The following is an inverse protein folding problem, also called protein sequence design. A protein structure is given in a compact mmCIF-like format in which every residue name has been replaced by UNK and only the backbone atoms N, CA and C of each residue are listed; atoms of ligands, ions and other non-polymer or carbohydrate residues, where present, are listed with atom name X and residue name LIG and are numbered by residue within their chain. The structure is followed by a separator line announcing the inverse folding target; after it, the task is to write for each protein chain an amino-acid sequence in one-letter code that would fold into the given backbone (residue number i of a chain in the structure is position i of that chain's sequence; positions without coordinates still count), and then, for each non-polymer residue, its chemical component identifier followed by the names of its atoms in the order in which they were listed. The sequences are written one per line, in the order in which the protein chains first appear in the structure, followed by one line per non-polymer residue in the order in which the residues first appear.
data_IF_870002615313
#
_entry.id   IF_870002615313
#
_cell.length_a   1.000
_cell.length_b   1.000
_cell.length_c   1.000
_cell.angle_alpha   90.00
_cell.angle_beta   90.00
_cell.angle_gamma   90.00
#
_symmetry.space_group_name_H-M   'P 1'
#
loop_
_entity.id
_entity.type
_entity.pdbx_description
1 polymer ?
#
# COMPACT_ATOMS: atom_id res chain seq x y z
N UNK A 1 45.38 20.39 59.23
CA UNK A 1 45.69 21.37 60.22
C UNK A 1 44.97 22.65 60.56
N UNK A 2 44.36 22.46 61.52
CA UNK A 2 44.73 23.35 62.77
C UNK A 2 43.32 24.32 62.11
N UNK A 3 42.57 24.69 63.38
CA UNK A 3 42.65 24.73 64.76
C UNK A 3 41.93 25.52 65.60
N UNK A 4 40.96 25.35 66.68
CA UNK A 4 40.84 25.60 67.70
C UNK A 4 39.65 26.87 67.87
N UNK A 5 38.96 27.07 68.54
CA UNK A 5 38.54 26.42 69.83
C UNK A 5 38.12 28.10 70.50
N UNK A 6 37.14 27.42 71.88
CA UNK A 6 37.07 28.25 73.46
C UNK A 6 35.62 29.42 73.22
N UNK A 7 34.74 28.99 73.90
CA UNK A 7 34.99 28.95 75.34
C UNK A 7 34.29 30.23 75.92
N UNK A 8 33.47 30.14 76.89
CA UNK A 8 32.93 31.07 78.01
C UNK A 8 31.81 31.15 78.02
N UNK A 9 31.17 30.23 78.91
CA UNK A 9 31.09 30.47 80.59
C UNK A 9 30.52 31.46 81.33
N UNK A 10 29.41 31.59 81.81
CA UNK A 10 29.15 32.96 83.14
C UNK A 10 27.32 32.42 83.42
N UNK A 11 27.10 31.50 84.06
CA UNK A 11 26.76 31.71 85.35
C UNK A 11 26.18 32.81 86.23
N UNK A 12 24.77 32.46 86.66
CA UNK A 12 24.04 32.48 87.78
C UNK A 12 23.54 33.85 87.99
N UNK A 13 22.17 33.15 88.87
CA UNK A 13 21.19 33.82 89.90
C UNK A 13 20.06 33.60 90.17
N UNK A 14 19.77 33.00 91.24
CA UNK A 14 18.04 32.79 91.22
C UNK A 14 17.31 33.93 91.90
N UNK A 15 16.00 33.97 91.51
CA UNK A 15 15.72 34.34 93.02
C UNK A 15 13.54 34.12 92.54
N UNK A 16 13.57 33.59 93.71
CA UNK A 16 12.24 32.80 94.34
C UNK A 16 10.96 34.64 94.45
N UNK A 17 10.72 34.12 93.90
CA UNK A 17 8.99 34.60 94.82
C UNK A 17 7.46 33.73 94.71
N UNK A 18 7.37 33.36 96.15
CA UNK A 18 6.00 33.13 95.70
C UNK A 18 4.59 33.81 95.91
N UNK A 19 3.97 33.03 95.12
CA UNK A 19 2.25 33.76 95.36
C UNK A 19 1.67 33.08 94.49
N UNK A 20 0.79 32.31 95.31
CA UNK A 20 -1.00 32.39 95.46
C UNK A 20 -1.77 32.11 94.36
N UNK A 21 -2.32 30.76 94.91
CA UNK A 21 -3.38 29.87 94.02
C UNK A 21 -4.72 31.17 93.41
N UNK A 22 -5.68 30.64 92.08
CA UNK A 22 -6.98 31.18 92.51
C UNK A 22 -7.55 30.25 91.23
N UNK A 23 -8.15 29.19 91.65
CA UNK A 23 -8.38 27.95 90.91
C UNK A 23 -9.90 28.46 90.40
N UNK A 24 -9.78 28.98 89.09
CA UNK A 24 -11.32 29.36 88.20
C UNK A 24 -11.36 28.11 87.71
N UNK A 25 -12.15 27.27 87.72
CA UNK A 25 -12.85 25.96 86.94
C UNK A 25 -13.76 26.77 85.53
N UNK A 26 -13.30 26.87 84.47
CA UNK A 26 -13.64 27.48 83.18
C UNK A 26 -14.31 26.15 82.44
N UNK A 27 -15.87 25.77 82.33
CA UNK A 27 -16.17 24.86 81.37
C UNK A 27 -15.81 25.14 79.95
N UNK A 28 -14.58 24.71 79.40
CA UNK A 28 -14.81 24.36 78.31
C UNK A 28 -15.84 23.66 77.39
N UNK A 29 -16.81 23.83 76.81
CA UNK A 29 -17.93 23.45 75.79
C UNK A 29 -17.09 22.68 74.81
N UNK A 30 -17.43 21.75 74.02
CA UNK A 30 -16.59 20.70 73.01
C UNK A 30 -16.96 22.03 71.74
N UNK A 31 -15.78 22.43 70.87
CA UNK A 31 -15.92 23.28 70.34
C UNK A 31 -16.94 22.37 69.29
N UNK A 32 -17.67 22.65 68.60
CA UNK A 32 -19.16 21.58 67.48
C UNK A 32 -18.11 22.12 66.30
N UNK A 33 -17.51 20.94 65.54
CA UNK A 33 -16.67 21.17 64.47
C UNK A 33 -17.91 21.70 63.53
N UNK A 34 -17.74 22.92 63.10
CA UNK A 34 -18.54 23.06 62.49
C UNK A 34 -19.09 22.19 60.34
N UNK A 35 -19.75 21.30 60.59
CA UNK A 35 -19.95 20.22 59.07
C UNK A 35 -19.74 21.08 58.48
N UNK A 36 -18.65 20.96 57.46
CA UNK A 36 -18.20 21.41 55.75
C UNK A 36 -19.34 21.09 54.94
N UNK A 37 -19.86 22.49 54.99
CA UNK A 37 -21.08 23.03 53.80
C UNK A 37 -20.65 21.78 52.48
N UNK A 38 -21.76 21.08 51.82
CA UNK A 38 -20.99 20.30 50.54
C UNK A 38 -20.57 21.21 49.29
N UNK A 39 -19.74 20.41 48.87
CA UNK A 39 -19.02 21.46 47.68
C UNK A 39 -19.25 21.06 46.54
N UNK A 40 -20.36 22.02 46.06
CA UNK A 40 -20.71 22.25 44.64
C UNK A 40 -19.91 22.10 43.69
N UNK A 41 -20.15 20.50 42.88
CA UNK A 41 -19.39 19.86 41.60
C UNK A 41 -20.04 19.63 40.90
N UNK A 42 -19.27 19.63 39.38
CA UNK A 42 -20.18 18.69 37.93
C UNK A 42 -19.38 17.71 38.11
N UNK A 43 -20.26 16.95 37.68
CA UNK A 43 -19.79 14.86 37.43
C UNK A 43 -20.41 14.60 36.47
N UNK A 44 -19.55 13.86 35.35
CA UNK A 44 -19.73 12.94 34.41
C UNK A 44 -19.50 11.82 34.40
N UNK A 45 -20.10 10.84 33.72
CA UNK A 45 -20.53 9.29 33.78
C UNK A 45 -18.80 8.80 33.05
N UNK A 46 -18.38 8.03 33.18
CA UNK A 46 -17.40 7.32 32.87
C UNK A 46 -17.87 6.64 31.56
N UNK A 47 -17.38 7.17 30.17
CA UNK A 47 -17.33 6.49 29.43
C UNK A 47 -16.66 5.65 28.62
N UNK A 48 -17.13 4.13 27.76
CA UNK A 48 -16.07 3.62 27.27
C UNK A 48 -15.37 3.66 26.12
N UNK A 49 -14.15 4.31 25.64
CA UNK A 49 -13.63 4.30 24.19
C UNK A 49 -13.10 2.99 23.75
N UNK A 50 -13.55 2.90 22.34
CA UNK A 50 -12.49 1.80 22.18
C UNK A 50 -11.87 2.66 20.98
N UNK A 51 -10.26 2.39 20.77
CA UNK A 51 -9.64 2.75 20.22
C UNK A 51 -9.33 1.93 19.40
N UNK A 52 -9.57 2.47 17.81
CA UNK A 52 -9.42 2.47 16.84
C UNK A 52 -7.71 2.75 16.25
N UNK A 53 -6.86 1.92 15.96
CA UNK A 53 -5.74 2.12 15.06
C UNK A 53 -6.26 2.16 13.65
N UNK A 54 -7.05 3.02 13.26
CA UNK A 54 -7.31 3.38 11.51
C UNK A 54 -5.92 3.69 11.15
N UNK A 55 -4.98 3.09 10.56
CA UNK A 55 -4.28 3.60 9.64
C UNK A 55 -4.41 3.94 8.07
N UNK A 56 -4.04 5.14 7.89
CA UNK A 56 -4.11 6.09 6.61
C UNK A 56 -2.97 5.66 5.94
N UNK A 57 -3.28 5.13 4.57
CA UNK A 57 -2.13 5.18 3.66
C UNK A 57 -2.70 5.86 2.61
N UNK A 58 -1.45 6.64 1.95
CA UNK A 58 -1.75 7.50 0.78
C UNK A 58 -0.96 6.64 -0.25
N UNK A 59 -1.83 6.30 -1.42
CA UNK A 59 -1.20 4.88 -2.45
C UNK A 59 -1.55 5.99 -3.62
N UNK A 60 -0.84 4.81 -4.63
CA UNK A 60 -0.71 5.51 -6.35
C UNK A 60 -1.47 4.55 -7.01
N UNK A 61 -2.41 5.87 -7.67
CA UNK A 61 -3.06 4.95 -9.25
C UNK A 61 -2.40 4.18 -10.24
N UNK A 62 -1.90 3.00 -10.24
CA UNK A 62 -1.10 2.32 -11.20
C UNK A 62 -2.10 1.27 -12.52
N UNK A 63 -1.66 1.11 -13.52
CA UNK A 63 -2.90 0.59 -14.58
C UNK A 63 -2.48 -1.00 -13.72
N UNK A 64 -3.18 -1.88 -14.40
CA UNK A 64 -4.18 -3.10 -14.20
C UNK A 64 -2.63 -4.01 -15.27
N UNK A 65 -2.40 -3.45 -16.91
CA UNK A 65 -1.00 -4.01 -16.79
C UNK A 65 -0.34 -2.58 -18.17
N UNK A 66 0.68 -2.73 -18.10
CA UNK A 66 1.14 -1.43 -18.58
C UNK A 66 2.67 -2.30 -19.62
N UNK A 67 2.53 -1.53 -20.85
CA UNK A 67 3.15 -2.27 -22.09
C UNK A 67 3.80 -1.23 -22.76
N UNK A 68 5.34 -0.99 -23.01
CA UNK A 68 6.33 -0.13 -23.78
C UNK A 68 6.23 -1.05 -24.83
N UNK A 69 5.82 -0.70 -25.88
CA UNK A 69 6.10 -0.82 -27.15
C UNK A 69 7.22 -0.69 -28.41
N UNK A 70 8.40 -1.60 -28.91
CA UNK A 70 9.36 -1.45 -29.92
C UNK A 70 8.90 -2.23 -31.08
N UNK A 71 9.63 -1.70 -32.03
CA UNK A 71 9.91 -2.48 -33.38
C UNK A 71 10.66 -3.53 -32.61
N UNK A 72 10.68 -5.23 -33.47
CA UNK A 72 11.74 -5.94 -33.38
C UNK A 72 12.98 -5.95 -34.86
N UNK A 73 12.30 -5.20 -35.54
CA UNK A 73 13.27 -5.04 -37.02
C UNK A 73 13.32 -3.52 -36.61
N UNK A 74 14.46 -3.26 -37.51
CA UNK A 74 14.76 -1.78 -37.97
C UNK A 74 14.27 -1.32 -39.50
N UNK A 75 13.85 0.25 -39.45
CA UNK A 75 13.01 0.46 -40.35
C UNK A 75 12.40 1.90 -40.61
N UNK A 76 12.45 2.79 -41.81
CA UNK A 76 11.34 3.57 -41.76
C UNK A 76 10.19 3.44 -41.30
N UNK A 77 9.35 3.83 -40.81
CA UNK A 77 7.96 4.12 -40.08
C UNK A 77 7.46 4.88 -41.21
N UNK A 78 6.66 3.98 -42.38
CA UNK A 78 5.67 4.74 -43.34
C UNK A 78 4.06 4.89 -43.22
N UNK A 79 3.97 4.50 -41.92
CA UNK A 79 2.59 4.50 -41.65
C UNK A 79 2.13 4.57 -39.94
N UNK A 80 1.27 5.52 -39.49
CA UNK A 80 0.64 5.50 -38.02
C UNK A 80 -0.43 5.38 -38.53
N UNK A 81 -1.60 4.49 -37.47
CA UNK A 81 -2.75 4.62 -37.42
C UNK A 81 -3.59 5.41 -37.34
N UNK A 82 -4.66 6.00 -38.08
CA UNK A 82 -5.38 7.38 -38.21
C UNK A 82 -6.30 6.72 -37.31
N UNK A 83 -6.87 7.89 -36.76
CA UNK A 83 -8.23 7.97 -35.98
C UNK A 83 -8.87 9.27 -36.34
N UNK A 84 -10.55 9.26 -36.27
CA UNK A 84 -11.23 10.32 -36.20
C UNK A 84 -11.22 11.30 -34.63
N UNK A 85 -10.81 12.49 -34.87
CA UNK A 85 -11.18 12.74 -33.52
C UNK A 85 -12.08 13.75 -33.42
N UNK A 86 -12.06 14.43 -32.14
CA UNK A 86 -13.73 15.10 -31.74
C UNK A 86 -13.63 16.30 -32.50
N UNK A 87 -13.10 16.29 -33.28
CA UNK A 87 -13.69 17.70 -33.81
C UNK A 87 -14.05 16.90 -35.97
N UNK A 88 -13.87 15.85 -35.59
CA UNK A 88 -14.28 15.16 -37.21
C UNK A 88 -13.11 14.82 -38.04
N UNK A 89 -11.69 15.55 -37.86
CA UNK A 89 -10.32 15.55 -38.67
C UNK A 89 -9.85 14.11 -38.52
N UNK A 90 -9.54 13.82 -39.60
CA UNK A 90 -8.43 12.53 -39.30
C UNK A 90 -7.45 12.62 -38.55
N UNK A 91 -6.47 12.24 -37.47
CA UNK A 91 -5.34 12.28 -37.19
C UNK A 91 -4.40 11.51 -36.40
N UNK A 92 -3.28 10.86 -36.35
CA UNK A 92 -2.72 10.05 -36.37
C UNK A 92 -2.80 9.85 -34.48
N UNK A 93 -3.15 8.46 -34.45
CA UNK A 93 -3.33 7.65 -33.17
C UNK A 93 -2.41 8.23 -31.91
N UNK A 94 -2.81 8.39 -31.02
CA UNK A 94 -1.68 9.59 -29.52
C UNK A 94 -2.19 9.12 -28.40
N UNK A 95 -1.52 9.79 -27.54
CA UNK A 95 -1.96 10.00 -26.22
C UNK A 95 -3.24 9.80 -25.60
N UNK A 96 -3.91 9.04 -24.70
CA UNK A 96 -5.97 9.15 -24.34
C UNK A 96 -6.42 8.23 -25.13
N UNK A 97 -6.10 8.18 -26.66
CA UNK A 97 -6.57 7.02 -27.58
C UNK A 97 -6.89 6.00 -27.08
N UNK A 98 -8.10 5.22 -27.34
CA UNK A 98 -8.33 3.97 -26.81
C UNK A 98 -8.06 2.92 -28.01
N UNK A 99 -7.22 1.65 -27.84
CA UNK A 99 -7.14 0.35 -29.14
C UNK A 99 -7.55 -0.86 -28.39
N UNK A 100 -7.85 -1.34 -29.37
CA UNK A 100 -8.66 -3.14 -28.87
C UNK A 100 -6.86 -3.58 -28.92
N UNK A 101 -6.77 -4.59 -28.54
CA UNK A 101 -6.23 -5.75 -28.61
C UNK A 101 -6.03 -6.39 -30.34
N UNK A 102 -4.49 -6.20 -31.33
CA UNK A 102 -4.22 -6.83 -32.08
C UNK A 102 -4.22 -5.78 -33.33
N UNK A 103 -4.94 -4.39 -32.75
CA UNK A 103 -4.91 -3.04 -33.99
C UNK A 103 -3.37 -2.98 -34.26
N UNK A 104 -2.83 -3.05 -35.36
CA UNK A 104 -1.88 -2.19 -35.91
C UNK A 104 -1.70 -0.40 -35.71
N UNK A 105 -0.86 -0.62 -34.72
CA UNK A 105 -0.58 1.22 -34.40
C UNK A 105 0.38 1.73 -35.57
N UNK A 106 1.33 0.77 -35.52
CA UNK A 106 2.43 1.59 -36.67
C UNK A 106 3.22 0.54 -37.72
N UNK A 107 3.62 1.02 -38.47
CA UNK A 107 4.39 -0.11 -39.50
C UNK A 107 5.81 0.42 -40.09
N UNK A 108 6.50 0.27 -40.18
CA UNK A 108 7.84 0.18 -41.08
C UNK A 108 7.58 -0.35 -42.25
N UNK A 109 8.79 0.09 -43.37
CA UNK A 109 9.05 -0.28 -44.70
C UNK A 109 8.82 -1.64 -44.78
N UNK A 110 8.00 -1.87 -45.37
CA UNK A 110 7.83 -3.73 -45.60
C UNK A 110 8.86 -3.79 -47.14
N UNK A 111 8.76 -3.32 -48.11
CA UNK A 111 9.74 -3.65 -49.12
C UNK A 111 10.51 -4.50 -49.14
N UNK A 112 11.69 -4.30 -48.28
CA UNK A 112 13.30 -4.86 -47.86
C UNK A 112 12.89 -6.06 -47.31
N UNK A 113 11.63 -5.93 -46.27
CA UNK A 113 11.24 -7.41 -45.75
C UNK A 113 10.52 -8.34 -46.64
N UNK A 114 9.51 -7.98 -47.40
CA UNK A 114 8.79 -8.80 -48.57
C UNK A 114 9.82 -9.26 -49.77
N UNK A 115 11.15 -8.49 -50.34
CA UNK A 115 12.24 -8.67 -50.90
C UNK A 115 12.73 -10.07 -50.23
N UNK A 116 13.13 -10.40 -49.06
CA UNK A 116 13.43 -11.12 -48.22
C UNK A 116 12.35 -12.23 -47.95
N UNK A 117 11.38 -12.13 -48.21
CA UNK A 117 10.17 -13.72 -47.56
C UNK A 117 10.37 -13.54 -49.68
N UNK A 118 10.25 -12.98 -50.32
CA UNK A 118 10.24 -13.61 -51.73
C UNK A 118 11.67 -14.35 -51.86
N UNK A 119 12.42 -14.10 -51.85
CA UNK A 119 13.80 -14.67 -51.73
C UNK A 119 13.84 -15.86 -51.14
N UNK A 120 13.82 -15.92 -50.08
CA UNK A 120 13.39 -17.18 -48.97
C UNK A 120 12.76 -18.61 -49.65
N UNK A 121 11.54 -18.02 -50.61
CA UNK A 121 10.22 -18.46 -51.36
C UNK A 121 10.77 -19.03 -52.04
N UNK A 122 11.63 -18.45 -52.92
CA UNK A 122 12.97 -19.06 -54.20
C UNK A 122 13.42 -20.13 -54.26
N UNK A 123 14.26 -19.98 -52.76
CA UNK A 123 15.33 -20.97 -52.39
C UNK A 123 14.70 -21.87 -51.82
N UNK A 124 13.31 -22.29 -51.15
CA UNK A 124 12.69 -23.09 -50.92
C UNK A 124 12.30 -23.99 -51.95
N UNK A 125 11.64 -23.34 -53.21
CA UNK A 125 11.12 -23.94 -54.37
C UNK A 125 12.26 -23.96 -55.16
N UNK A 126 13.55 -23.66 -55.05
CA UNK A 126 14.53 -24.52 -55.58
C UNK A 126 15.08 -26.14 -54.42
N UNK A 127 15.15 -25.64 -53.84
CA UNK A 127 15.31 -26.89 -52.73
C UNK A 127 14.11 -28.42 -52.41
N UNK A 128 13.37 -27.82 -52.67
CA UNK A 128 12.44 -28.65 -52.84
C UNK A 128 12.23 -29.68 -54.42
N UNK A 129 12.47 -28.86 -55.15
CA UNK A 129 13.08 -29.07 -57.05
C UNK A 129 14.40 -30.16 -57.02
N UNK A 130 15.50 -29.91 -56.43
CA UNK A 130 16.37 -30.29 -55.82
C UNK A 130 16.00 -31.83 -55.19
N UNK A 131 15.65 -32.07 -54.35
CA UNK A 131 15.21 -33.30 -53.74
C UNK A 131 13.82 -34.21 -54.27
N UNK A 132 12.83 -33.63 -55.29
CA UNK A 132 12.36 -34.24 -55.85
C UNK A 132 12.88 -35.05 -57.04
N UNK A 133 14.13 -34.12 -57.23
CA UNK A 133 15.20 -35.46 -58.51
C UNK A 133 15.82 -36.47 -57.74
N UNK A 134 16.32 -35.70 -56.63
CA UNK A 134 17.13 -36.70 -55.69
C UNK A 134 16.25 -37.78 -55.32
N UNK A 135 15.06 -38.32 -54.67
CA UNK A 135 14.00 -39.03 -54.53
C UNK A 135 13.60 -39.68 -55.69
N UNK A 136 13.44 -39.10 -56.84
CA UNK A 136 13.39 -40.07 -57.89
C UNK A 136 14.75 -40.83 -58.53
N UNK A 137 15.73 -40.43 -58.26
CA UNK A 137 16.98 -41.37 -58.65
C UNK A 137 17.31 -42.02 -57.24
N UNK A 138 16.80 -41.97 -55.96
CA UNK A 138 16.84 -42.91 -55.21
C UNK A 138 15.84 -44.23 -55.43
N UNK A 139 14.88 -43.54 -55.39
CA UNK A 139 13.63 -44.60 -55.71
C UNK A 139 14.53 -45.85 -56.90
N UNK A 140 14.66 -44.90 -57.66
CA UNK A 140 15.45 -45.80 -58.86
C UNK A 140 16.42 -46.72 -58.61
N UNK A 141 17.70 -46.01 -57.80
CA UNK A 141 18.72 -47.11 -56.97
C UNK A 141 18.39 -47.94 -56.47
N UNK A 142 17.27 -47.89 -55.69
CA UNK A 142 16.88 -48.67 -54.49
C UNK A 142 16.09 -49.61 -55.21
N UNK A 143 15.02 -50.06 -56.24
CA UNK A 143 14.81 -51.02 -57.13
C UNK A 143 16.27 -51.75 -57.64
N UNK A 144 17.06 -50.89 -58.42
CA UNK A 144 18.00 -51.42 -58.91
C UNK A 144 19.02 -52.33 -58.29
N UNK A 145 19.23 -51.58 -57.17
CA UNK A 145 20.01 -52.80 -55.97
C UNK A 145 19.54 -53.70 -55.74
N UNK A 146 17.84 -53.96 -54.94
CA UNK A 146 17.01 -54.71 -54.57
C UNK A 146 17.22 -56.23 -56.14
N UNK A 147 17.58 -55.86 -57.28
CA UNK A 147 17.46 -56.58 -58.11
C UNK A 147 18.81 -56.95 -58.45
N UNK A 148 19.98 -56.70 -57.79
CA UNK A 148 21.39 -56.99 -58.08
C UNK A 148 22.37 -56.38 -59.04
N UNK A 149 21.45 -55.24 -59.58
CA UNK A 149 21.86 -54.48 -60.91
C UNK A 149 22.48 -53.12 -60.68
N UNK A 150 23.31 -52.88 -59.35
CA UNK A 150 23.45 -51.68 -59.43
C UNK A 150 24.37 -52.18 -57.60
N UNK A 151 25.83 -51.34 -57.62
CA UNK A 151 26.90 -51.88 -56.89
C UNK A 151 26.40 -51.13 -55.21
N UNK A 152 27.13 -51.36 -54.42
CA UNK A 152 26.75 -50.94 -53.18
C UNK A 152 27.25 -49.61 -53.08
N UNK A 153 28.37 -49.09 -53.14
CA UNK A 153 28.69 -47.86 -53.00
C UNK A 153 27.98 -47.20 -54.31
N UNK A 154 27.02 -47.28 -55.69
CA UNK A 154 26.36 -46.22 -56.15
C UNK A 154 24.86 -46.16 -55.20
N UNK A 155 24.20 -47.40 -54.86
CA UNK A 155 23.32 -46.98 -53.82
C UNK A 155 24.01 -45.87 -52.79
N UNK A 156 24.65 -46.54 -51.84
CA UNK A 156 25.00 -45.18 -51.20
C UNK A 156 25.12 -43.68 -51.20
N UNK A 157 25.54 -43.63 -52.36
CA UNK A 157 25.52 -42.35 -53.06
C UNK A 157 24.32 -41.56 -53.68
N UNK A 158 23.26 -42.74 -53.87
CA UNK A 158 22.37 -41.80 -53.67
C UNK A 158 21.44 -41.84 -52.79
N UNK A 159 21.57 -42.50 -51.95
CA UNK A 159 20.61 -42.52 -50.52
C UNK A 159 21.49 -41.27 -50.21
N UNK A 160 22.82 -41.24 -49.74
CA UNK A 160 23.66 -39.80 -49.30
C UNK A 160 22.64 -38.68 -50.10
N UNK A 161 22.45 -38.52 -51.24
CA UNK A 161 22.13 -37.42 -51.79
C UNK A 161 20.79 -36.95 -51.87
N UNK A 162 19.98 -37.96 -51.75
CA UNK A 162 18.91 -37.90 -51.29
C UNK A 162 18.31 -37.50 -49.96
N UNK A 163 19.41 -37.83 -48.59
CA UNK A 163 19.46 -37.37 -47.29
C UNK A 163 19.72 -36.08 -47.19
N UNK A 164 21.27 -35.39 -47.85
CA UNK A 164 21.52 -34.13 -48.02
C UNK A 164 20.23 -33.28 -48.27
N UNK A 165 19.36 -33.50 -49.83
CA UNK A 165 18.96 -32.54 -50.30
C UNK A 165 17.23 -32.48 -49.43
N UNK A 166 17.22 -33.73 -48.26
CA UNK A 166 16.31 -33.75 -47.55
C UNK A 166 16.37 -32.04 -46.30
N UNK A 167 17.63 -32.20 -46.05
CA UNK A 167 18.32 -31.25 -45.15
C UNK A 167 18.03 -29.97 -45.83
N UNK A 168 18.84 -29.84 -47.05
CA UNK A 168 18.63 -28.58 -47.17
C UNK A 168 17.35 -28.13 -47.66
N UNK A 169 16.40 -28.97 -48.26
CA UNK A 169 14.63 -28.81 -47.89
C UNK A 169 14.75 -27.94 -46.45
N UNK A 170 14.77 -28.61 -45.63
CA UNK A 170 14.41 -28.26 -43.60
C UNK A 170 15.38 -27.12 -43.54
N UNK A 171 16.66 -26.46 -43.75
CA UNK A 171 17.21 -25.46 -43.95
C UNK A 171 16.19 -24.58 -44.58
N UNK A 172 15.99 -24.53 -45.84
CA UNK A 172 15.02 -23.46 -46.38
C UNK A 172 13.99 -23.10 -46.06
N UNK A 173 13.07 -24.19 -45.23
CA UNK A 173 11.73 -24.16 -44.92
C UNK A 173 12.47 -22.80 -43.66
N UNK A 174 13.39 -23.34 -43.18
CA UNK A 174 13.61 -22.58 -41.38
C UNK A 174 13.86 -20.95 -42.16
N UNK A 175 14.32 -21.04 -43.11
CA UNK A 175 15.24 -19.44 -43.84
C UNK A 175 13.66 -18.70 -43.80
N UNK A 176 12.35 -19.50 -44.86
CA UNK A 176 11.30 -18.93 -44.92
C UNK A 176 10.73 -18.64 -43.74
N UNK A 177 10.55 -19.30 -42.69
CA UNK A 177 9.71 -19.49 -41.78
C UNK A 177 10.49 -18.13 -40.48
N UNK A 178 11.80 -17.58 -40.68
CA UNK A 178 12.62 -16.58 -40.19
C UNK A 178 12.15 -15.10 -40.97
N UNK A 179 11.69 -15.27 -42.68
CA UNK A 179 11.70 -14.10 -43.59
C UNK A 179 10.34 -14.06 -43.49
N UNK A 180 9.27 -14.79 -42.85
CA UNK A 180 7.56 -14.44 -42.36
C UNK A 180 7.37 -13.61 -40.72
N UNK A 181 8.56 -14.10 -40.08
CA UNK A 181 8.25 -13.59 -38.99
C UNK A 181 8.76 -12.32 -38.66
N UNK A 182 9.77 -11.71 -39.72
CA UNK A 182 10.34 -11.13 -40.34
C UNK A 182 9.46 -9.47 -40.59
N UNK A 183 8.47 -10.36 -41.83
CA UNK A 183 7.39 -9.40 -42.03
C UNK A 183 6.12 -8.97 -41.58
N UNK A 184 5.76 -10.17 -40.22
CA UNK A 184 4.50 -9.81 -39.32
C UNK A 184 5.35 -8.65 -37.88
N UNK A 185 6.69 -9.10 -38.28
CA UNK A 185 7.23 -7.49 -37.17
C UNK A 185 7.55 -6.34 -37.64
N UNK A 186 7.05 -6.08 -38.85
CA UNK A 186 7.20 -5.03 -39.30
C UNK A 186 5.95 -4.10 -38.88
N UNK A 187 4.60 -4.83 -38.54
CA UNK A 187 3.41 -4.24 -38.13
C UNK A 187 3.45 -4.01 -36.26
N UNK A 188 3.75 -3.15 -35.93
CA UNK A 188 3.80 -2.64 -34.22
C UNK A 188 1.93 -2.89 -34.34
N UNK A 189 1.64 -3.91 -33.46
CA UNK A 189 0.34 -4.45 -32.51
C UNK A 189 -0.01 -4.25 -31.37
N UNK A 190 -0.84 -4.13 -30.62
CA UNK A 190 -1.17 -3.82 -29.81
C UNK A 190 -1.41 -5.05 -28.85
N UNK A 191 -0.67 -5.62 -27.97
CA UNK A 191 -0.38 -6.61 -27.64
C UNK A 191 -2.16 -7.14 -26.18
N UNK A 192 -1.98 -5.89 -26.13
CA UNK A 192 -4.09 -5.68 -25.13
C UNK A 192 -5.11 -4.49 -25.48
N UNK A 193 -6.23 -4.49 -25.30
CA UNK A 193 -6.94 -3.30 -25.27
C UNK A 193 -6.80 -2.46 -24.15
N UNK A 194 -6.30 -1.22 -24.47
CA UNK A 194 -5.96 0.17 -23.42
C UNK A 194 -6.27 1.26 -24.31
N UNK A 195 -5.64 2.05 -23.11
CA UNK A 195 -5.19 3.47 -23.70
C UNK A 195 -3.63 3.70 -23.67
N UNK A 196 -3.70 4.82 -24.57
CA UNK A 196 -1.96 4.81 -25.48
C UNK A 196 -1.81 5.97 -24.12
N UNK A 197 -0.56 6.23 -23.53
CA UNK A 197 0.02 6.62 -22.66
C UNK A 197 0.45 7.45 -22.84
N UNK A 198 1.64 7.14 -24.09
CA UNK A 198 2.75 8.29 -25.07
C UNK A 198 2.69 7.45 -26.26
N UNK A 199 3.33 8.24 -26.77
CA UNK A 199 3.40 7.95 -28.57
C UNK A 199 5.11 8.95 -28.90
N UNK A 200 5.91 8.19 -28.90
CA UNK A 200 7.38 8.45 -29.04
C UNK A 200 8.16 8.43 -30.80
N UNK A 201 6.77 8.22 -31.59
CA UNK A 201 7.80 7.80 -33.05
C UNK A 201 6.52 8.68 -33.70
N UNK A 202 7.34 9.19 -34.90
CA UNK A 202 7.08 10.02 -36.29
C UNK A 202 6.95 9.17 -37.55
N UNK A 203 5.82 9.61 -38.20
CA UNK A 203 6.18 9.71 -39.66
C UNK A 203 7.61 9.45 -40.29
N UNK A 204 8.30 8.63 -41.29
CA UNK A 204 9.30 9.20 -41.47
C UNK A 204 11.03 8.89 -40.65
N UNK A 205 10.36 8.97 -39.52
CA UNK A 205 11.40 8.58 -38.06
C UNK A 205 12.04 6.90 -38.50
N UNK A 206 13.44 6.96 -38.13
CA UNK A 206 14.06 5.25 -38.17
C UNK A 206 13.84 4.70 -36.64
N UNK A 207 12.97 3.37 -36.73
CA UNK A 207 12.76 2.55 -35.57
C UNK A 207 13.55 1.58 -35.36
N UNK A 208 14.07 1.42 -34.51
CA UNK A 208 14.87 0.25 -34.36
C UNK A 208 14.48 -0.94 -32.89
N UNK A 209 15.23 -1.71 -33.27
CA UNK A 209 14.63 -2.65 -31.86
C UNK A 209 15.12 -2.14 -30.40
N UNK A 210 14.26 -2.03 -29.51
CA UNK A 210 14.73 -1.64 -28.35
C UNK A 210 14.55 -0.26 -27.96
N UNK A 211 13.70 0.48 -29.06
CA UNK A 211 13.43 1.94 -29.09
C UNK A 211 11.48 2.33 -28.74
N UNK A 212 11.71 2.55 -27.54
CA UNK A 212 10.12 2.59 -27.12
C UNK A 212 9.40 3.65 -27.81
N UNK A 213 8.48 3.21 -28.72
CA UNK A 213 7.49 3.87 -29.59
C UNK A 213 6.23 4.14 -29.27
N UNK A 214 5.52 3.13 -28.60
CA UNK A 214 4.32 3.38 -28.21
C UNK A 214 4.08 2.74 -26.76
N UNK A 215 3.68 3.29 -25.24
CA UNK A 215 3.44 3.01 -23.96
C UNK A 215 1.66 2.61 -24.09
N UNK A 216 1.36 1.76 -24.00
CA UNK A 216 -0.30 1.31 -23.89
C UNK A 216 -0.24 0.78 -22.10
N UNK A 217 -1.65 1.15 -21.53
CA UNK A 217 -1.98 0.87 -20.56
C UNK A 217 -3.89 0.11 -20.74
N UNK A 218 -3.51 -0.68 -19.71
CA UNK A 218 -4.51 -1.44 -19.48
C UNK A 218 -5.30 -0.55 -18.44
N UNK A 219 -6.49 -0.09 -18.49
CA UNK A 219 -7.09 0.78 -17.26
C UNK A 219 -8.31 -0.25 -17.16
N UNK A 220 -9.37 -1.17 -17.53
CA UNK A 220 -10.30 -2.04 -17.57
C UNK A 220 -10.36 -2.20 -15.33
N UNK A 221 -9.30 -2.17 -14.67
CA UNK A 221 -8.85 -2.51 -13.57
C UNK A 221 -7.99 -1.44 -13.65
N UNK A 222 -7.79 -0.90 -11.68
CA UNK A 222 -6.23 -0.41 -11.82
C UNK A 222 -6.31 -1.20 -10.36
N UNK A 223 -4.80 -0.65 -10.37
CA UNK A 223 -4.10 -1.26 -8.97
C UNK A 223 -3.50 0.05 -8.28
N UNK A 224 -3.93 -0.29 -7.03
CA UNK A 224 -3.46 1.18 -5.78
C UNK A 224 -2.56 0.12 -5.42
N UNK A 225 -1.33 0.99 -5.43
CA UNK A 225 0.04 0.22 -5.09
C UNK A 225 0.15 1.43 -3.48
N UNK A 226 0.63 0.91 -2.71
CA UNK A 226 1.27 1.61 -1.07
C UNK A 226 2.15 0.63 -0.72
N UNK A 227 2.86 1.25 0.36
CA UNK A 227 3.52 0.35 0.76
C UNK A 227 3.54 0.52 2.40
N UNK A 228 3.78 -0.37 3.49
CA UNK A 228 3.08 -0.69 4.69
C UNK A 228 3.84 -1.34 5.59
N UNK A 229 4.72 -0.98 6.91
CA UNK A 229 5.12 -1.22 7.57
C UNK A 229 5.72 -2.48 8.08
N UNK A 230 6.62 -3.55 8.70
CA UNK A 230 6.28 -4.76 9.07
C UNK A 230 5.26 -5.15 10.08
N UNK A 231 5.10 -4.32 10.90
CA UNK A 231 3.95 -4.70 12.08
C UNK A 231 2.42 -4.88 11.51
N UNK A 232 2.33 -4.11 10.30
CA UNK A 232 1.40 -3.84 9.39
C UNK A 232 0.76 -4.55 8.61
N UNK A 233 2.13 -5.28 7.64
CA UNK A 233 1.89 -6.39 6.71
C UNK A 233 1.67 -7.92 7.17
N UNK A 234 1.86 -8.17 8.39
CA UNK A 234 1.36 -9.21 8.87
C UNK A 234 -0.07 -9.59 10.08
N UNK A 235 -0.39 -8.32 9.50
CA UNK A 235 -2.18 -8.74 9.86
C UNK A 235 -3.23 -8.32 7.82
N UNK A 236 -2.11 -7.88 7.24
CA UNK A 236 -2.89 -8.17 5.81
C UNK A 236 -2.72 -9.92 5.39
N UNK A 237 -3.86 -9.86 4.07
CA UNK A 237 -4.26 -11.21 3.56
C UNK A 237 -4.49 -11.16 2.41
N UNK A 238 -3.71 -11.96 1.88
CA UNK A 238 -4.69 -11.87 0.30
C UNK A 238 -6.06 -11.95 -0.05
N UNK A 239 -6.65 -11.04 -0.90
CA UNK A 239 -8.02 -10.83 -1.27
C UNK A 239 -8.78 -10.60 -0.28
N UNK A 240 -8.45 -9.83 0.73
CA UNK A 240 -8.62 -8.74 1.81
C UNK A 240 -9.54 -7.73 1.25
N UNK A 241 -10.56 -7.50 1.52
CA UNK A 241 -10.76 -6.08 0.87
C UNK A 241 -10.71 -4.61 1.78
N UNK A 242 -10.65 -3.95 0.37
CA UNK A 242 -10.33 -2.09 1.07
C UNK A 242 -10.86 -1.15 0.53
N UNK A 243 -11.54 -0.51 1.23
CA UNK A 243 -12.45 0.65 1.25
C UNK A 243 -11.12 1.88 0.40
N UNK A 244 -11.40 2.23 -0.75
CA UNK A 244 -10.35 3.22 -1.11
C UNK A 244 -11.01 4.35 -1.21
N UNK A 245 -10.83 5.58 -1.20
CA UNK A 245 -11.28 6.73 -1.25
C UNK A 245 -10.18 8.00 -2.15
N UNK A 246 -10.81 8.29 -3.26
CA UNK A 246 -9.61 9.46 -3.79
C UNK A 246 -9.86 10.80 -3.27
N UNK A 247 -9.16 11.77 -3.15
CA UNK A 247 -9.04 13.13 -3.14
C UNK A 247 -10.23 13.82 -2.45
N UNK A 248 -10.37 13.82 -3.69
CA UNK A 248 -11.42 14.79 -4.06
C UNK A 248 -12.86 14.19 -4.84
N UNK A 249 -13.27 12.88 -4.61
CA UNK A 249 -14.05 12.29 -4.94
C UNK A 249 -14.78 11.67 -3.91
N UNK A 250 -16.16 11.77 -3.72
CA UNK A 250 -16.63 11.36 -2.38
C UNK A 250 -17.28 9.87 -2.14
N UNK A 251 -17.21 9.25 -3.80
CA UNK A 251 -17.30 7.80 -3.90
C UNK A 251 -16.38 7.25 -3.41
N UNK A 252 -16.37 5.78 -2.51
CA UNK A 252 -16.00 4.61 -2.30
C UNK A 252 -15.59 3.83 -3.21
N UNK A 253 -14.41 3.55 -3.36
CA UNK A 253 -13.86 2.52 -4.25
C UNK A 253 -13.69 1.04 -3.94
N UNK A 254 -14.44 -0.12 -3.93
CA UNK A 254 -13.95 -1.27 -3.10
C UNK A 254 -12.85 -2.16 -4.01
N UNK A 255 -11.75 -2.33 -3.63
CA UNK A 255 -10.57 -3.43 -4.28
C UNK A 255 -10.25 -4.41 -2.95
N UNK A 256 -9.28 -5.56 -3.82
CA UNK A 256 -9.29 -7.12 -3.25
C UNK A 256 -7.57 -6.50 -3.07
N UNK A 257 -6.88 -6.77 -2.07
CA UNK A 257 -5.67 -7.32 -2.39
C UNK A 257 -5.38 -8.79 -3.17
N UNK A 258 -4.28 -8.00 -4.22
CA UNK A 258 -3.91 -9.13 -5.05
C UNK A 258 -2.84 -9.45 -4.93
N UNK A 259 -1.51 -8.57 -4.45
CA UNK A 259 -0.17 -8.83 -4.00
C UNK A 259 0.36 -8.55 -2.83
N UNK A 260 1.08 -9.20 -1.88
CA UNK A 260 1.89 -8.68 -0.69
C UNK A 260 3.58 -8.93 -1.09
N UNK A 261 4.15 -7.63 -1.26
CA UNK A 261 5.69 -8.01 -1.66
C UNK A 261 6.42 -9.12 -0.18
N UNK A 262 7.22 -10.48 -0.73
CA UNK A 262 7.78 -11.06 0.13
C UNK A 262 8.77 -10.05 0.94
N UNK A 263 9.36 -9.09 0.47
CA UNK A 263 10.64 -8.05 0.65
C UNK A 263 10.34 -7.12 0.82
N UNK A 264 10.82 -6.34 2.47
CA UNK A 264 10.74 -4.77 2.17
C UNK A 264 11.47 -4.10 0.88
N UNK A 265 11.41 -2.89 0.17
CA UNK A 265 11.84 -1.64 -0.28
C UNK A 265 13.10 -1.40 0.70
N UNK A 266 14.16 -1.50 0.11
CA UNK A 266 15.73 -1.24 0.83
C UNK A 266 15.50 0.33 1.21
N UNK A 267 15.06 1.31 0.72
CA UNK A 267 15.18 2.72 0.82
C UNK A 267 14.08 2.55 1.91
N UNK A 268 12.75 2.52 1.97
CA UNK A 268 11.89 3.33 2.78
C UNK A 268 11.10 2.33 3.49
N UNK A 269 11.87 0.56 3.62
CA UNK A 269 11.76 -0.32 4.59
C UNK A 269 10.16 -0.47 4.67
N UNK A 270 9.57 -0.09 3.82
CA UNK A 270 7.95 -0.78 3.72
C UNK A 270 7.84 -2.31 2.52
N UNK A 271 6.85 -2.95 2.88
CA UNK A 271 6.80 -3.70 1.82
C UNK A 271 5.25 -3.47 0.94
N UNK A 272 5.54 -3.42 -0.46
CA UNK A 272 4.53 -3.07 -1.41
C UNK A 272 3.69 -3.98 -1.07
N UNK A 273 2.12 -3.55 -1.21
CA UNK A 273 0.73 -3.99 -1.50
C UNK A 273 0.44 -3.34 -2.52
N UNK A 274 -0.59 -4.12 -3.21
CA UNK A 274 -1.27 -4.14 -4.39
C UNK A 274 -2.41 -4.46 -4.26
N UNK A 275 -3.70 -3.66 -4.34
CA UNK A 275 -4.74 -3.82 -4.53
C UNK A 275 -5.36 -3.68 -5.43
N UNK A 276 -6.38 -4.24 -5.99
CA UNK A 276 -6.81 -4.63 -7.39
C UNK A 276 -8.31 -4.32 -7.53
N UNK A 277 -8.58 -3.08 -8.08
CA UNK A 277 -10.03 -2.00 -8.19
C UNK A 277 -10.56 -2.52 -9.52
N UNK A 278 -11.64 -3.01 -9.60
CA UNK A 278 -12.32 -2.78 -11.15
C UNK A 278 -12.87 -1.74 -11.60
N UNK A 279 -12.09 -0.98 -12.96
CA UNK A 279 -12.35 0.60 -13.47
C UNK A 279 -13.56 0.36 -14.62
N UNK A 280 -14.28 -0.40 -14.54
CA UNK A 280 -15.43 -0.46 -15.97
C UNK A 280 -15.70 0.79 -16.42
N UNK A 281 -15.44 2.12 -15.84
CA UNK A 281 -16.18 3.60 -16.42
C UNK A 281 -14.89 4.30 -16.19
N UNK A 282 -13.67 3.39 -16.04
CA UNK A 282 -12.59 4.67 -16.54
C UNK A 282 -12.65 5.93 -15.73
N UNK A 283 -13.13 5.81 -14.73
CA UNK A 283 -12.93 6.90 -13.84
C UNK A 283 -11.93 6.83 -13.09
N UNK A 284 -11.06 5.84 -12.94
CA UNK A 284 -9.69 6.13 -12.11
C UNK A 284 -8.48 5.54 -13.13
N UNK A 285 -8.05 6.66 -13.12
CA UNK A 285 -6.73 6.37 -13.90
C UNK A 285 -5.44 6.85 -13.42
N UNK A 286 -4.40 6.22 -14.00
CA UNK A 286 -2.86 5.81 -13.62
C UNK A 286 -2.58 7.60 -13.39
N UNK A 287 -1.81 7.62 -11.93
CA UNK A 287 -1.24 8.72 -11.62
C UNK A 287 -2.03 9.90 -10.32
N UNK A 288 -3.36 8.96 -10.20
CA UNK A 288 -3.64 9.73 -9.33
C UNK A 288 -3.78 8.96 -8.09
N UNK A 289 -3.81 9.72 -6.92
CA UNK A 289 -3.61 9.49 -5.59
C UNK A 289 -4.92 9.28 -4.72
N UNK A 290 -4.85 7.90 -4.36
CA UNK A 290 -5.35 7.94 -3.49
C UNK A 290 -5.34 7.02 -1.66
N UNK A 291 -5.95 7.06 -0.96
CA UNK A 291 -6.04 6.86 0.64
C UNK A 291 -6.82 5.42 0.51
N UNK A 292 -6.41 5.17 1.23
CA UNK A 292 -6.89 3.53 1.93
C UNK A 292 -7.13 3.79 3.63
N UNK A 293 -8.04 3.20 3.96
CA UNK A 293 -8.08 3.12 5.65
C UNK A 293 -7.48 1.61 6.10
N UNK A 294 -6.27 0.99 6.59
CA UNK A 294 -6.31 -0.04 7.24
C UNK A 294 -7.17 -0.21 8.69
N UNK A 295 -8.19 -0.89 8.76
CA UNK A 295 -8.70 -0.89 10.19
C UNK A 295 -7.96 -1.33 11.22
N UNK A 296 -7.24 -1.22 12.07
CA UNK A 296 -6.53 -1.42 13.35
C UNK A 296 -7.50 -2.71 13.77
N UNK A 297 -6.96 -3.32 14.84
CA UNK A 297 -7.50 -4.23 15.65
C UNK A 297 -8.30 -3.03 16.85
N UNK A 298 -9.66 -3.24 16.90
CA UNK A 298 -10.01 -2.89 17.96
C UNK A 298 -9.88 -3.04 19.33
N UNK A 299 -9.11 -2.27 19.83
CA UNK A 299 -8.49 -2.79 21.01
C UNK A 299 -9.88 -2.83 21.92
N UNK A 300 -9.53 -3.42 23.03
CA UNK A 300 -11.00 -3.80 24.10
C UNK A 300 -11.41 -2.59 24.49
N UNK A 301 -12.71 -1.99 24.55
CA UNK A 301 -13.05 -0.72 25.07
C UNK A 301 -12.41 -0.54 26.52
N UNK A 302 -11.61 0.86 26.44
CA UNK A 302 -11.32 1.21 27.81
C UNK A 302 -12.29 2.56 28.41
N UNK A 303 -12.21 2.50 29.99
CA UNK A 303 -12.80 3.63 30.28
C UNK A 303 -12.23 5.03 29.95
N UNK A 304 -12.98 6.04 29.98
CA UNK A 304 -12.18 7.28 29.57
C UNK A 304 -13.22 8.38 30.08
N UNK A 305 -12.00 9.29 30.27
CA UNK A 305 -12.97 10.61 31.38
C UNK A 305 -12.15 12.06 30.61
N UNK A 306 -13.14 12.73 30.52
CA UNK A 306 -12.49 14.36 30.47
C UNK A 306 -11.22 14.59 31.10
N UNK A 307 -10.24 15.27 30.54
CA UNK A 307 -8.62 15.18 30.32
C UNK A 307 -9.09 16.69 31.70
N UNK A 308 -10.28 17.35 32.15
CA UNK A 308 -10.53 18.25 33.36
C UNK A 308 -10.89 17.76 34.72
N UNK A 309 -10.88 16.19 34.57
CA UNK A 309 -11.27 15.56 36.10
C UNK A 309 -9.84 14.87 36.27
N UNK A 310 -8.93 14.78 35.46
CA UNK A 310 -7.69 14.49 35.96
C UNK A 310 -7.25 15.25 36.70
N UNK A 311 -6.49 14.87 38.15
CA UNK A 311 -5.99 15.91 38.92
C UNK A 311 -4.36 15.01 39.80
N UNK A 312 -3.29 15.64 40.01
CA UNK A 312 -2.27 15.46 40.60
C UNK A 312 -2.31 14.51 41.97
N UNK A 313 -1.74 13.25 41.64
CA UNK A 313 -2.18 12.12 43.19
C UNK A 313 -1.95 12.82 44.47
N UNK A 314 -2.15 13.88 45.43
CA UNK A 314 -1.04 14.41 46.60
C UNK A 314 -0.55 13.64 47.30
N UNK A 315 -0.19 12.38 47.48
CA UNK A 315 0.07 11.13 47.99
C UNK A 315 1.32 10.72 47.11
N UNK A 316 1.37 10.73 45.69
CA UNK A 316 2.05 10.39 45.12
C UNK A 316 2.80 11.35 44.21
N UNK A 317 3.98 12.19 44.26
CA UNK A 317 4.42 12.93 42.87
C UNK A 317 4.52 12.32 41.83
N UNK A 318 4.23 12.90 40.74
CA UNK A 318 3.96 12.02 39.11
C UNK A 318 3.49 11.29 38.69
N UNK A 319 2.23 11.03 39.79
CA UNK A 319 0.79 9.80 39.54
C UNK A 319 -0.37 10.83 39.69
N UNK A 320 -0.98 10.23 38.57
CA UNK A 320 -2.39 10.47 38.37
C UNK A 320 -3.88 10.48 39.69
N UNK A 321 -4.64 10.91 39.85
CA UNK A 321 -6.05 10.42 39.96
C UNK A 321 -6.90 11.05 39.92
N UNK A 322 -8.43 10.56 40.03
CA UNK A 322 -9.69 11.25 39.72
C UNK A 322 -10.37 11.31 40.79
N UNK A 323 -11.04 12.41 41.01
CA UNK A 323 -12.65 12.09 42.21
C UNK A 323 -14.07 11.39 41.54
N UNK A 324 -14.00 10.36 42.40
CA UNK A 324 -15.24 9.52 42.16
C UNK A 324 -16.10 9.66 43.28
N UNK A 325 -17.37 10.63 42.39
CA UNK A 325 -18.84 10.78 43.41
C UNK A 325 -19.53 9.25 43.77
N UNK A 326 -19.33 9.15 44.78
CA UNK A 326 -19.89 8.12 45.33
C UNK A 326 -21.28 8.41 46.25
N UNK A 327 -22.69 7.93 46.46
CA UNK A 327 -23.44 8.17 47.23
C UNK A 327 -23.12 7.04 48.70
N UNK A 328 -23.15 7.58 49.81
CA UNK A 328 -23.29 6.84 51.00
C UNK A 328 -24.51 7.59 51.91
N UNK A 329 -25.18 6.76 52.68
CA UNK A 329 -26.59 6.97 53.27
C UNK A 329 -27.11 8.44 52.83
N UNK A 330 -27.25 8.17 51.49
CA UNK A 330 -28.32 9.35 51.34
C UNK A 330 -27.17 11.08 50.96
N UNK A 331 -26.21 11.10 50.85
CA UNK A 331 -24.83 11.77 50.77
C UNK A 331 -24.03 11.64 49.95
N UNK A 332 -23.35 12.21 48.86
CA UNK A 332 -22.63 12.22 48.10
C UNK A 332 -21.65 12.66 48.47
N UNK A 333 -20.05 11.56 48.34
CA UNK A 333 -19.14 11.65 48.98
C UNK A 333 -17.75 11.89 47.75
N UNK A 334 -16.81 12.87 47.58
CA UNK A 334 -15.63 12.41 46.69
C UNK A 334 -14.67 11.50 47.13
N UNK A 335 -14.87 10.07 46.06
CA UNK A 335 -13.28 9.56 46.73
C UNK A 335 -11.82 9.65 45.87
N UNK A 336 -11.07 9.81 46.44
CA UNK A 336 -10.10 9.98 45.30
C UNK A 336 -9.31 8.23 45.04
N UNK A 337 -9.07 8.41 43.79
CA UNK A 337 -8.69 7.47 43.35
C UNK A 337 -7.36 7.98 42.35
N UNK A 338 -6.12 7.03 42.69
CA UNK A 338 -5.56 6.87 41.83
C UNK A 338 -5.59 5.85 40.20
N UNK A 339 -5.09 6.87 39.28
CA UNK A 339 -5.62 6.21 37.92
C UNK A 339 -4.46 6.00 36.79
N UNK A 340 -4.19 5.28 36.24
CA UNK A 340 -2.93 5.54 35.22
C UNK A 340 -3.27 5.97 33.68
N UNK A 341 -3.31 7.12 33.71
CA UNK A 341 -3.21 7.80 32.02
C UNK A 341 -2.88 6.84 31.02
N UNK A 342 -3.88 6.92 30.09
CA UNK A 342 -3.68 5.79 28.63
C UNK A 342 -3.70 7.32 27.35
N UNK A 343 -3.93 6.93 26.13
CA UNK A 343 -4.01 7.77 25.16
C UNK A 343 -4.83 8.71 25.10
N UNK A 344 -4.39 9.61 24.59
CA UNK A 344 -5.89 10.92 24.64
C UNK A 344 -6.26 10.96 23.42
N UNK A 345 -7.69 11.55 23.77
CA UNK A 345 -8.63 11.26 22.46
C UNK A 345 -9.61 12.83 22.89
N UNK A 346 -9.52 13.59 21.30
CA UNK A 346 -10.35 14.89 21.66
C UNK A 346 -9.82 15.84 23.06
N UNK A 347 -11.06 15.67 23.83
CA UNK A 347 -11.21 16.41 25.45
C UNK A 347 -10.65 15.43 26.56
N UNK A 348 -10.77 13.77 25.97
CA UNK A 348 -10.65 12.68 26.61
C UNK A 348 -9.59 11.95 26.74
N UNK A 349 -8.86 11.35 28.00
CA UNK A 349 -8.05 10.25 28.18
C UNK A 349 -8.44 9.33 29.06
N UNK A 350 -8.05 8.22 27.75
CA UNK A 350 -8.09 6.74 28.85
C UNK A 350 -7.60 6.41 30.25
N UNK A 351 -8.00 6.00 31.21
CA UNK A 351 -7.78 5.61 32.40
C UNK A 351 -8.02 4.24 32.69
N UNK A 352 -7.40 3.52 33.15
CA UNK A 352 -7.36 2.58 34.15
C UNK A 352 -7.36 3.03 35.22
N UNK A 353 -8.33 2.02 36.35
CA UNK A 353 -8.29 2.23 37.67
C UNK A 353 -10.04 2.71 38.25
N UNK A 354 -10.68 2.93 36.93
CA UNK A 354 -11.81 3.49 37.45
C UNK A 354 -13.04 2.58 36.49
N UNK A 355 -14.19 2.43 36.80
CA UNK A 355 -15.22 1.36 36.47
C UNK A 355 -16.13 2.23 35.57
N UNK A 356 -16.80 1.50 34.17
CA UNK A 356 -17.82 2.23 33.45
C UNK A 356 -18.56 2.60 34.12
N UNK A 357 -19.63 4.05 33.94
CA UNK A 357 -20.50 4.29 34.23
C UNK A 357 -20.68 5.21 35.99
N UNK A 358 -19.18 4.80 36.69
CA UNK A 358 -18.91 5.88 37.91
C UNK A 358 -19.03 7.17 37.16
N UNK A 359 -19.60 7.89 38.41
CA UNK A 359 -19.36 9.58 38.07
C UNK A 359 -18.37 9.97 38.39
N UNK A 360 -17.16 10.79 37.98
CA UNK A 360 -16.20 11.32 38.09
C UNK A 360 -16.15 12.92 38.18
N UNK A 361 -15.58 13.27 38.81
CA UNK A 361 -16.16 15.01 39.49
C UNK A 361 -15.27 15.48 38.16
N UNK A 362 -15.60 16.67 37.12
CA UNK A 362 -15.05 17.51 36.12
C UNK A 362 -14.68 18.94 36.70
N UNK A 363 -15.62 19.41 37.16
CA UNK A 363 -15.68 20.64 37.75
C UNK A 363 -15.84 20.90 39.36
N UNK A 364 -14.60 21.63 39.94
CA UNK A 364 -14.42 21.51 41.42
C UNK A 364 -13.75 20.67 41.75
N UNK A 365 -12.67 19.77 41.12
CA UNK A 365 -11.63 18.86 41.29
C UNK A 365 -10.69 18.98 42.11
N UNK A 366 -10.11 20.58 41.84
CA UNK A 366 -8.97 20.70 42.43
C UNK A 366 -8.82 21.64 43.89
N UNK A 367 -10.34 21.69 44.13
CA UNK A 367 -10.55 21.98 45.59
C UNK A 367 -11.13 21.34 46.70
N UNK A 368 -11.13 19.51 46.39
CA UNK A 368 -11.37 18.84 46.78
C UNK A 368 -10.46 17.68 47.39
N UNK A 369 -10.87 17.04 48.68
CA UNK A 369 -9.87 16.36 49.81
C UNK A 369 -10.56 14.73 49.60
N UNK A 370 -10.01 13.84 49.73
CA UNK A 370 -10.40 12.52 49.93
C UNK A 370 -11.47 12.61 50.80
N UNK A 371 -12.65 12.16 50.59
CA UNK A 371 -13.98 11.79 51.64
C UNK A 371 -14.61 13.32 51.59
N UNK A 372 -14.34 14.38 51.13
CA UNK A 372 -15.00 15.22 51.43
C UNK A 372 -16.37 15.07 50.68
N UNK A 373 -17.66 15.89 51.39
CA UNK A 373 -19.11 16.39 51.15
C UNK A 373 -18.91 16.95 49.41
N UNK A 374 -20.37 16.16 48.64
CA UNK A 374 -20.28 17.10 47.60
C UNK A 374 -21.67 17.36 47.33
N UNK A 375 -22.08 18.37 46.53
CA UNK A 375 -23.22 18.43 46.12
C UNK A 375 -23.09 18.56 44.69
N UNK A 376 -23.77 17.35 43.96
CA UNK A 376 -23.81 17.16 42.44
C UNK A 376 -24.48 18.04 42.02
N UNK A 377 -24.05 19.10 41.15
CA UNK A 377 -24.80 19.59 40.10
C UNK A 377 -25.40 18.88 38.50
N UNK A 378 -26.31 19.34 38.19
CA UNK A 378 -26.42 18.54 37.26
C UNK A 378 -26.41 19.22 35.49
#
# INVERSE_FOLDING_TARGET
MNSKSRKGLGSAKAVVLFAMVVATTGCQEPTKVAAKSPTPVHVVNVTLYAPSEDLRYSASVLPFAEATLSFKSAGYVTAIRQIVGADGRRRDIGPGDYVARGTVLAQIRHQDLKNQLDQATATLSLAEAQHTEATKDYERAKTLYSSESLTKPEFDRAQAKFDSTFAAVDQAKANLHQAQLGLQDADLTAPFSGYIISRNIELGNLAAPGMSTFTIADTSAVKIGFGVPEYAVRRLRLGQQFSIHLQDDPKEYNGRVTSIAVSADEKNRVFAIEVTVPNPKSYLKPGMIASLRLTGVHKAPVPSVPLSAVVADPASAGHYAVFVAREQGGKWVAQLRGVTLGETHESDVAVDGVNPAEKVVVVGAAGLKDGDLIQVLQ
#
